data_IF_701892153132
#
_entry.id   IF_701892153132
#
_cell.length_a   1.000
_cell.length_b   1.000
_cell.length_c   1.000
_cell.angle_alpha   90.00
_cell.angle_beta   90.00
_cell.angle_gamma   90.00
#
_symmetry.space_group_name_H-M   'P 1'
#
loop_
_entity.id
_entity.type
_entity.pdbx_description
1 polymer ?
#
# COMPACT_ATOMS: atom_id res chain seq x y z
N UNK A 1 3.54 11.33 -19.16
CA UNK A 1 4.58 11.15 -18.94
C UNK A 1 4.27 9.59 -17.83
N UNK A 2 5.11 8.83 -18.35
CA UNK A 2 5.16 7.77 -17.71
C UNK A 2 5.99 7.83 -16.11
N UNK A 3 5.25 7.96 -15.60
CA UNK A 3 5.42 8.12 -14.03
C UNK A 3 5.61 6.58 -14.05
N UNK A 4 6.68 5.94 -13.79
CA UNK A 4 7.70 4.94 -12.97
C UNK A 4 6.66 4.60 -11.69
N UNK A 5 5.34 3.81 -11.37
CA UNK A 5 4.89 4.03 -9.77
C UNK A 5 5.12 2.56 -9.45
N UNK A 6 6.11 2.72 -8.66
CA UNK A 6 5.73 1.43 -7.64
C UNK A 6 4.30 1.15 -6.89
N UNK A 7 4.08 -0.07 -6.97
CA UNK A 7 2.51 -0.37 -6.54
C UNK A 7 2.66 -0.14 -4.96
N UNK A 8 3.95 -0.52 -4.11
CA UNK A 8 3.88 -0.85 -3.20
C UNK A 8 3.92 0.65 -2.20
N UNK A 9 4.86 1.47 -2.90
CA UNK A 9 5.30 2.92 -2.98
C UNK A 9 3.70 3.97 -2.53
N UNK A 10 2.80 2.89 -3.32
CA UNK A 10 1.75 3.84 -3.67
C UNK A 10 1.68 5.44 -4.68
N UNK A 11 0.74 6.41 -4.14
CA UNK A 11 0.26 7.29 -4.74
C UNK A 11 0.69 8.67 -4.45
N UNK A 12 1.48 9.38 -4.57
CA UNK A 12 1.69 10.46 -3.72
C UNK A 12 -0.36 11.62 -4.09
N UNK A 13 -0.23 11.97 -2.67
CA UNK A 13 -1.95 13.30 -3.31
C UNK A 13 -1.37 14.03 -4.15
N UNK A 14 -2.33 14.09 -5.26
CA UNK A 14 -2.27 15.66 -5.85
C UNK A 14 -2.72 16.85 -5.53
N UNK A 15 -2.66 17.64 -6.25
CA UNK A 15 -2.72 19.18 -5.40
C UNK A 15 -4.19 19.83 -5.42
N UNK A 16 -5.28 19.18 -6.28
CA UNK A 16 -6.73 19.41 -5.69
C UNK A 16 -6.89 18.21 -4.46
N UNK A 17 -6.51 17.10 -4.31
CA UNK A 17 -6.45 16.09 -2.78
C UNK A 17 -5.80 16.62 -1.68
N UNK A 18 -4.83 17.77 -2.12
CA UNK A 18 -3.83 18.30 -0.95
C UNK A 18 -5.42 19.73 -0.70
N UNK A 19 -5.42 20.48 -1.48
CA UNK A 19 -6.23 21.88 -1.37
C UNK A 19 -7.69 21.03 -0.90
N UNK A 20 -7.99 19.70 -0.91
CA UNK A 20 -9.37 19.52 -0.07
C UNK A 20 -9.08 18.92 0.94
N UNK A 21 -8.18 17.99 1.46
CA UNK A 21 -7.97 17.41 2.53
C UNK A 21 -6.55 17.62 3.87
N UNK A 22 -5.40 18.45 2.63
CA UNK A 22 -4.39 19.12 3.29
C UNK A 22 -4.99 19.74 4.73
N UNK A 23 -5.98 20.40 4.58
CA UNK A 23 -6.02 21.39 6.11
C UNK A 23 -7.36 20.45 6.84
N UNK A 24 -7.05 19.58 6.81
CA UNK A 24 -7.77 18.82 8.16
C UNK A 24 -8.94 17.88 7.84
N UNK A 25 -9.14 17.92 6.36
CA UNK A 25 -10.08 16.63 6.16
C UNK A 25 -10.23 15.37 5.89
N UNK A 26 -11.16 14.51 6.42
CA UNK A 26 -11.42 13.16 6.37
C UNK A 26 -12.24 13.03 4.75
N UNK A 27 -11.78 11.72 4.29
CA UNK A 27 -12.41 11.61 3.35
C UNK A 27 -12.52 10.14 2.57
N UNK A 28 -13.00 9.83 1.68
CA UNK A 28 -13.03 8.40 0.74
C UNK A 28 -12.96 8.87 -0.82
N UNK A 29 -12.23 8.51 -1.48
CA UNK A 29 -12.14 8.97 -3.00
C UNK A 29 -12.85 7.37 -3.72
N UNK A 30 -13.01 7.15 -4.34
CA UNK A 30 -12.98 5.98 -5.29
C UNK A 30 -12.69 6.29 -6.84
N UNK A 31 -11.44 5.65 -7.24
CA UNK A 31 -10.61 5.85 -8.60
C UNK A 31 -10.29 4.04 -8.92
N UNK A 32 -9.72 4.34 -10.60
CA UNK A 32 -9.32 3.40 -10.70
C UNK A 32 -7.98 3.68 -11.66
N UNK A 33 -7.07 2.90 -11.26
CA UNK A 33 -5.60 2.88 -11.83
C UNK A 33 -5.07 1.85 -12.90
N UNK A 34 -4.68 2.12 -13.82
CA UNK A 34 -4.74 1.67 -15.28
C UNK A 34 -3.30 1.12 -15.11
N UNK A 35 -2.77 -0.11 -15.05
CA UNK A 35 -1.11 -0.69 -15.03
C UNK A 35 -1.26 -1.18 -16.18
N UNK A 36 -0.22 -0.91 -17.33
CA UNK A 36 0.01 -1.52 -18.22
C UNK A 36 0.60 -3.34 -17.79
N UNK A 37 0.22 -3.83 -19.19
CA UNK A 37 0.28 -5.23 -19.06
C UNK A 37 1.93 -5.59 -19.08
N UNK A 38 2.46 -6.44 -18.21
CA UNK A 38 4.26 -6.57 -18.61
C UNK A 38 4.72 -5.17 -17.88
N UNK A 39 4.43 -4.31 -16.93
CA UNK A 39 5.07 -3.45 -16.85
C UNK A 39 6.18 -3.41 -15.46
N UNK A 40 6.32 -4.85 -15.35
CA UNK A 40 7.24 -4.96 -14.30
C UNK A 40 6.63 -5.98 -13.07
N UNK A 41 7.10 -6.91 -12.22
CA UNK A 41 6.46 -7.94 -11.41
C UNK A 41 5.02 -6.89 -10.53
N UNK A 42 4.14 -7.51 -11.11
CA UNK A 42 2.98 -7.67 -10.49
C UNK A 42 2.55 -8.06 -9.21
N UNK A 43 2.19 -7.27 -8.54
CA UNK A 43 1.56 -8.13 -6.96
C UNK A 43 0.97 -9.61 -7.31
N UNK A 44 1.35 -10.51 -6.33
CA UNK A 44 0.45 -11.36 -6.62
C UNK A 44 -1.06 -11.41 -6.12
N UNK A 45 -1.18 -10.69 -5.66
CA UNK A 45 -2.79 -10.30 -5.58
C UNK A 45 -3.33 -9.31 -7.18
N UNK A 46 -2.71 -9.63 -7.66
CA UNK A 46 -3.64 -9.38 -9.47
C UNK A 46 -3.83 -10.68 -10.16
N UNK A 47 -3.52 -11.63 -9.65
CA UNK A 47 -3.23 -12.90 -9.98
C UNK A 47 -5.23 -13.05 -10.60
N UNK A 48 -5.36 -12.79 -12.06
CA UNK A 48 -6.75 -13.04 -12.29
C UNK A 48 -8.14 -11.66 -12.58
N UNK A 49 -6.79 -10.86 -12.21
CA UNK A 49 -7.92 -9.24 -12.39
C UNK A 49 -8.07 -9.11 -14.10
N UNK A 50 -9.01 -8.92 -14.61
CA UNK A 50 -9.45 -8.35 -16.13
C UNK A 50 -8.58 -7.47 -16.56
N UNK A 51 -7.88 -7.88 -17.50
CA UNK A 51 -7.21 -6.78 -18.62
C UNK A 51 -8.09 -6.48 -19.76
N UNK A 52 -8.15 -5.09 -19.48
CA UNK A 52 -9.10 -4.01 -20.93
C UNK A 52 -7.70 -3.69 -21.29
N UNK A 53 -8.45 -3.50 -23.31
CA UNK A 53 -7.57 -2.20 -23.93
C UNK A 53 -7.57 -0.31 -23.39
N UNK A 54 -6.83 -0.45 -23.45
CA UNK A 54 -6.79 1.05 -22.85
C UNK A 54 -5.60 2.13 -24.21
N UNK A 55 -6.09 2.85 -24.74
CA UNK A 55 -5.28 3.82 -25.73
C UNK A 55 -4.26 2.80 -26.58
N UNK A 56 -4.41 1.63 -27.04
CA UNK A 56 -4.06 1.08 -27.50
C UNK A 56 -2.89 -0.18 -27.22
N UNK A 57 -3.07 0.16 -25.66
CA UNK A 57 -1.95 -0.50 -24.39
C UNK A 57 -3.12 -1.70 -23.54
N UNK A 58 -2.75 -3.02 -23.73
CA UNK A 58 -3.36 -3.91 -22.64
C UNK A 58 -3.12 -3.24 -21.17
N UNK A 59 -4.15 -2.87 -20.48
CA UNK A 59 -3.27 -3.03 -18.73
C UNK A 59 -4.91 -3.33 -18.12
N UNK A 60 -4.31 -3.57 -16.12
CA UNK A 60 -4.69 -4.41 -15.36
C UNK A 60 -5.70 -2.98 -15.30
N UNK A 61 -7.52 -3.19 -14.89
CA UNK A 61 -7.77 -1.91 -14.17
C UNK A 61 -8.05 -2.03 -12.69
N UNK A 62 -7.25 -1.68 -11.91
CA UNK A 62 -7.16 -1.61 -10.73
C UNK A 62 -8.33 -0.50 -9.60
N UNK A 63 -9.59 -1.79 -9.49
CA UNK A 63 -10.36 -0.18 -8.50
C UNK A 63 -9.76 0.13 -6.98
N UNK A 64 -9.45 1.70 -6.56
CA UNK A 64 -8.70 2.27 -5.55
C UNK A 64 -9.49 2.90 -5.20
N UNK A 65 -8.96 2.44 -3.24
CA UNK A 65 -10.24 3.58 -2.50
C UNK A 65 -8.70 4.63 -1.70
N UNK A 66 -9.26 6.09 -1.99
CA UNK A 66 -8.01 6.38 -1.24
C UNK A 66 -8.57 6.80 0.31
N UNK A 67 -8.12 6.65 1.20
CA UNK A 67 -8.38 7.18 2.81
C UNK A 67 -8.12 7.82 3.25
N UNK A 68 -8.58 9.58 2.88
CA UNK A 68 -8.28 10.74 3.91
C UNK A 68 -8.18 11.05 5.09
N UNK A 69 -7.11 10.75 5.87
CA UNK A 69 -7.36 11.12 7.63
C UNK A 69 -6.49 12.03 7.74
N UNK A 70 -7.02 13.15 9.02
CA UNK A 70 -7.02 14.30 9.55
C UNK A 70 -5.69 14.39 10.42
N UNK A 71 -5.55 13.19 11.03
CA UNK A 71 -5.07 13.05 12.47
C UNK A 71 -4.37 11.33 12.18
N UNK A 72 -3.29 11.04 13.77
CA UNK A 72 -2.52 9.97 13.36
C UNK A 72 -3.56 8.93 14.23
N UNK A 73 -4.44 9.57 15.11
CA UNK A 73 -5.72 8.75 15.83
C UNK A 73 -6.44 8.01 14.74
N UNK A 74 -7.21 8.79 13.79
CA UNK A 74 -8.34 8.02 12.87
C UNK A 74 -7.54 7.84 12.01
N UNK A 75 -6.00 7.18 11.16
CA UNK A 75 -5.17 6.16 10.81
C UNK A 75 -5.11 5.05 11.62
N UNK A 76 -4.44 4.96 13.07
CA UNK A 76 -4.49 3.86 13.92
C UNK A 76 -5.89 3.37 14.18
N UNK A 77 -7.35 4.08 14.01
CA UNK A 77 -7.92 3.44 13.82
C UNK A 77 -8.51 2.52 12.43
N UNK A 78 -8.31 2.67 11.62
CA UNK A 78 -8.64 1.97 10.28
C UNK A 78 -7.32 0.89 10.58
N UNK A 79 -6.23 1.45 11.47
CA UNK A 79 -5.41 0.45 11.33
C UNK A 79 -5.63 -0.97 12.25
N UNK A 80 -6.28 -0.99 13.19
CA UNK A 80 -6.81 -1.88 13.84
C UNK A 80 -7.47 -2.28 14.61
N UNK A 81 -8.60 -1.82 13.30
CA UNK A 81 -10.14 -2.09 13.79
C UNK A 81 -10.79 -2.86 12.16
N UNK A 82 -11.78 -3.95 12.79
CA UNK A 82 -12.48 -4.63 11.35
C UNK A 82 -13.18 -2.84 11.13
N UNK A 83 -13.26 -3.24 9.35
CA UNK A 83 -13.85 -2.19 8.84
C UNK A 83 -14.62 -3.33 7.92
N UNK A 84 -16.51 -2.98 8.05
CA UNK A 84 -17.03 -2.68 6.84
C UNK A 84 -17.47 -2.08 5.87
N UNK A 85 -17.70 -2.06 4.27
CA UNK A 85 -17.78 -1.30 3.47
C UNK A 85 -19.05 -2.03 2.99
N UNK A 86 -19.55 -0.99 2.29
CA UNK A 86 -21.06 -0.91 2.08
C UNK A 86 -20.91 -0.03 0.05
N UNK A 87 -21.77 -0.82 -0.80
CA UNK A 87 -21.69 0.26 -1.95
C UNK A 87 -23.39 -0.47 -2.04
N UNK A 88 -24.33 0.91 -1.98
CA UNK A 88 -25.63 1.48 -2.61
C UNK A 88 -25.71 1.88 -3.36
N UNK A 89 -27.36 1.75 -4.21
CA UNK A 89 -27.67 2.29 -5.06
C UNK A 89 -28.69 3.05 -4.53
N UNK A 90 -28.91 4.93 -4.62
CA UNK A 90 -30.22 5.41 -4.03
C UNK A 90 -30.47 5.94 -5.54
N UNK A 91 -31.73 6.32 -5.67
CA UNK A 91 -33.25 7.12 -6.06
C UNK A 91 -33.57 8.32 -5.64
N UNK A 92 -33.00 9.25 -6.08
CA UNK A 92 -33.61 10.37 -5.33
C UNK A 92 -34.01 11.84 -6.32
N UNK A 93 -35.15 11.71 -6.01
CA UNK A 93 -36.29 12.61 -7.38
C UNK A 93 -35.59 12.16 -8.95
N UNK A 94 -35.61 10.74 -9.09
CA UNK A 94 -34.90 10.69 -10.51
C UNK A 94 -33.23 11.17 -11.06
N UNK A 95 -32.97 11.29 -9.68
CA UNK A 95 -31.07 11.38 -9.88
C UNK A 95 -30.64 10.07 -9.24
N UNK A 96 -29.69 8.88 -9.68
CA UNK A 96 -29.46 7.80 -9.32
C UNK A 96 -28.32 8.32 -8.90
N UNK A 97 -27.48 8.16 -7.76
CA UNK A 97 -26.78 7.95 -6.71
C UNK A 97 -25.85 6.66 -6.58
N UNK A 98 -24.56 6.24 -6.52
CA UNK A 98 -23.96 5.51 -5.56
C UNK A 98 -22.89 5.92 -4.27
N UNK A 99 -23.70 5.55 -3.31
CA UNK A 99 -23.02 5.20 -2.17
C UNK A 99 -22.23 4.66 -1.26
N UNK A 100 -20.50 4.98 -0.92
CA UNK A 100 -19.56 3.66 -0.82
C UNK A 100 -19.41 4.35 0.84
N UNK A 101 -19.83 3.41 1.67
CA UNK A 101 -19.26 3.51 3.28
C UNK A 101 -18.18 2.69 3.63
N UNK A 102 -17.59 3.29 4.43
CA UNK A 102 -16.90 2.72 5.02
C UNK A 102 -16.72 2.64 6.51
N UNK A 103 -16.62 1.50 7.66
CA UNK A 103 -17.23 2.04 8.69
C UNK A 103 -16.62 1.18 9.91
N UNK A 104 -15.68 1.70 10.81
CA UNK A 104 -15.80 1.18 11.69
C UNK A 104 -16.60 0.95 13.26
N UNK A 105 -17.11 -0.12 13.63
CA UNK A 105 -18.19 -0.07 14.38
C UNK A 105 -17.79 -0.37 15.60
N UNK A 106 -16.71 -0.72 16.16
CA UNK A 106 -16.07 -0.97 17.44
C UNK A 106 -15.91 0.29 18.33
N UNK A 107 -16.18 1.39 17.63
CA UNK A 107 -16.31 2.53 18.03
C UNK A 107 -17.86 3.12 19.04
N UNK A 108 -18.31 3.01 19.91
CA UNK A 108 -19.73 3.07 20.27
C UNK A 108 -19.51 4.57 21.80
N UNK A 109 -20.27 5.40 21.19
CA UNK A 109 -21.80 5.67 20.68
C UNK A 109 -21.77 5.90 19.42
N UNK A 110 -20.65 6.37 19.00
CA UNK A 110 -20.34 7.01 17.56
C UNK A 110 -19.47 6.44 16.92
N UNK A 111 -19.75 5.41 15.54
CA UNK A 111 -19.02 4.67 15.02
C UNK A 111 -17.80 5.75 13.81
N UNK A 112 -16.49 4.98 13.83
CA UNK A 112 -15.83 5.45 12.85
C UNK A 112 -16.33 5.66 11.47
N UNK A 113 -16.64 6.64 10.95
CA UNK A 113 -16.85 6.74 9.55
C UNK A 113 -16.50 7.65 8.14
N UNK A 114 -16.25 6.44 7.03
CA UNK A 114 -16.01 7.64 5.91
C UNK A 114 -16.94 7.20 4.85
N UNK A 115 -17.08 8.39 3.54
CA UNK A 115 -18.08 8.23 2.67
C UNK A 115 -17.65 8.85 1.59
N UNK A 116 -18.35 8.16 0.35
CA UNK A 116 -18.66 9.13 -1.10
C UNK A 116 -19.93 8.66 -1.46
N UNK A 117 -20.13 9.88 -2.27
CA UNK A 117 -21.34 9.45 -2.91
C UNK A 117 -20.76 9.79 -4.57
N UNK A 118 -20.68 8.77 -5.62
CA UNK A 118 -20.50 8.43 -7.29
C UNK A 118 -21.67 8.94 -8.02
N UNK A 119 -21.74 9.42 -8.61
CA UNK A 119 -22.42 9.90 -9.79
C UNK A 119 -22.20 8.68 -10.75
N UNK A 120 -23.38 7.74 -10.89
CA UNK A 120 -22.98 6.22 -11.83
C UNK A 120 -22.93 7.26 -13.23
N UNK A 121 -23.32 7.99 -13.96
CA UNK A 121 -23.55 8.66 -15.07
C UNK A 121 -22.01 9.28 -15.39
N UNK A 122 -20.51 9.41 -14.90
CA UNK A 122 -19.78 10.09 -14.70
C UNK A 122 -18.88 8.95 -14.40
N UNK A 123 -18.86 8.41 -13.17
CA UNK A 123 -18.16 7.35 -12.93
C UNK A 123 -18.22 5.77 -12.73
N UNK A 124 -18.73 5.70 -14.25
CA UNK A 124 -19.33 4.10 -14.70
C UNK A 124 -17.80 3.34 -14.78
N UNK A 125 -17.19 3.69 -14.88
CA UNK A 125 -15.65 3.31 -15.31
C UNK A 125 -14.87 2.21 -13.34
N UNK A 126 -15.73 3.20 -12.52
CA UNK A 126 -15.11 3.10 -11.28
C UNK A 126 -15.95 2.21 -10.65
N UNK A 127 -17.11 2.13 -10.92
CA UNK A 127 -18.39 1.09 -10.39
C UNK A 127 -18.55 -0.13 -11.45
N UNK A 128 -17.57 -0.01 -13.09
CA UNK A 128 -17.34 -1.40 -13.58
C UNK A 128 -16.01 -2.08 -13.04
N UNK A 129 -15.32 -1.60 -13.40
CA UNK A 129 -13.78 -1.97 -12.18
C UNK A 129 -13.68 -2.64 -10.92
N UNK A 130 -14.81 -1.91 -10.04
CA UNK A 130 -15.71 -2.65 -8.91
C UNK A 130 -16.05 -4.13 -9.45
N UNK A 131 -17.27 -4.05 -10.57
CA UNK A 131 -17.41 -4.89 -10.77
C UNK A 131 -16.59 -6.68 -10.82
N UNK A 132 -15.42 -5.51 -11.87
CA UNK A 132 -15.24 -6.96 -12.90
C UNK A 132 -13.70 -7.62 -11.52
N UNK A 133 -13.30 -6.80 -11.06
CA UNK A 133 -12.07 -7.26 -10.18
C UNK A 133 -12.40 -7.96 -8.88
N UNK A 134 -11.57 -8.83 -8.72
CA UNK A 134 -11.07 -9.64 -7.77
C UNK A 134 -10.87 -8.67 -6.40
N UNK A 135 -9.75 -8.00 -6.88
CA UNK A 135 -9.19 -7.16 -5.70
C UNK A 135 -9.31 -5.89 -5.69
N UNK A 136 -9.32 -5.17 -4.62
CA UNK A 136 -9.35 -3.53 -4.38
C UNK A 136 -8.53 -3.09 -4.32
N UNK A 137 -7.34 -1.95 -4.11
CA UNK A 137 -6.31 -1.11 -3.87
C UNK A 137 -6.94 -0.23 -2.94
N UNK A 138 -6.30 -0.20 -1.60
CA UNK A 138 -6.54 0.75 -0.62
C UNK A 138 -5.35 1.53 -0.47
N UNK A 139 -5.32 3.37 -0.80
CA UNK A 139 -4.44 3.45 -0.24
C UNK A 139 -4.79 5.37 1.01
N UNK A 140 -3.77 4.81 1.88
CA UNK A 140 -4.28 5.27 3.22
C UNK A 140 -3.07 6.80 3.05
N UNK A 141 -4.00 7.82 3.71
CA UNK A 141 -3.37 9.13 3.59
C UNK A 141 -3.41 9.51 5.35
N UNK A 142 -2.36 10.26 5.56
CA UNK A 142 -2.35 11.26 6.71
C UNK A 142 -2.34 12.46 6.51
N UNK A 143 -3.27 13.61 6.68
CA UNK A 143 -2.89 15.14 5.77
C UNK A 143 -1.76 15.32 4.40
N UNK A 144 -2.52 14.25 3.90
CA UNK A 144 -1.89 13.96 1.99
C UNK A 144 -0.69 13.34 2.23
N UNK A 145 0.19 12.95 2.76
CA UNK A 145 1.21 12.22 3.03
C UNK A 145 0.59 10.48 3.39
N UNK A 146 1.35 10.03 1.95
CA UNK A 146 0.69 8.66 1.82
C UNK A 146 1.38 7.64 3.00
N UNK A 147 0.54 6.94 3.66
CA UNK A 147 0.88 6.02 5.11
C UNK A 147 1.31 4.84 4.06
N UNK A 148 0.35 4.06 3.39
CA UNK A 148 0.71 2.79 2.44
C UNK A 148 -0.18 2.58 1.74
N UNK A 149 -0.15 1.72 0.38
CA UNK A 149 -0.97 0.95 0.14
C UNK A 149 -1.47 -0.41 0.70
N UNK A 150 -2.43 -0.91 0.03
CA UNK A 150 -3.38 -2.71 0.26
C UNK A 150 -3.56 -3.22 -0.79
N UNK A 151 -3.77 -4.33 -1.24
CA UNK A 151 -4.92 -5.32 -1.75
C UNK A 151 -5.48 -5.90 -0.37
N UNK A 152 -6.98 -6.13 -1.03
CA UNK A 152 -7.54 -6.91 -0.75
C UNK A 152 -8.48 -7.45 -1.25
N UNK A 153 -9.13 -8.22 -1.07
CA UNK A 153 -10.66 -9.57 -1.89
C UNK A 153 -11.52 -7.93 -2.22
N UNK A 154 -12.02 -8.17 -3.29
CA UNK A 154 -13.12 -6.59 -3.34
C UNK A 154 -14.39 -7.28 -2.87
N UNK A 155 -14.91 -5.81 -1.59
CA UNK A 155 -16.04 -6.43 -1.05
C UNK A 155 -16.88 -6.09 -1.44
N UNK A 156 -17.12 -4.74 -2.83
CA UNK A 156 -18.06 -4.27 -3.35
C UNK A 156 -18.63 -5.35 -4.12
N UNK A 157 -17.77 -6.35 -4.97
CA UNK A 157 -17.93 -6.57 -5.63
C UNK A 157 -19.23 -6.99 -6.82
N UNK A 158 -20.26 -8.02 -6.04
CA UNK A 158 -21.66 -8.42 -5.61
C UNK A 158 -22.52 -7.17 -6.48
N UNK A 159 -22.21 -6.21 -4.97
CA UNK A 159 -23.15 -5.20 -5.30
C UNK A 159 -22.68 -3.98 -6.53
N UNK A 160 -21.55 -3.91 -6.85
CA UNK A 160 -21.02 -3.52 -7.74
C UNK A 160 -21.67 -3.86 -9.46
N UNK A 161 -21.77 -5.38 -9.40
CA UNK A 161 -22.45 -5.99 -10.95
C UNK A 161 -24.04 -5.86 -10.89
N UNK A 162 -24.36 -5.78 -9.46
CA UNK A 162 -25.89 -5.35 -9.44
C UNK A 162 -26.23 -3.60 -9.65
N UNK A 163 -25.71 -2.71 -9.71
CA UNK A 163 -25.45 -1.79 -9.78
C UNK A 163 -24.88 -1.74 -11.22
N UNK A 164 -24.18 -2.12 -11.92
CA UNK A 164 -23.81 -2.18 -13.56
C UNK A 164 -24.57 -2.49 -14.23
N UNK A 165 -25.45 -3.63 -13.82
CA UNK A 165 -26.72 -4.17 -14.27
C UNK A 165 -27.69 -2.80 -14.80
N UNK A 166 -28.05 -2.33 -13.78
CA UNK A 166 -29.34 -0.80 -13.34
C UNK A 166 -28.56 0.32 -13.84
N UNK A 167 -27.20 0.19 -14.18
CA UNK A 167 -26.78 1.70 -14.82
C UNK A 167 -26.78 1.73 -15.93
N UNK A 168 -26.34 0.62 -16.80
CA UNK A 168 -26.22 0.25 -18.13
C UNK A 168 -26.40 1.33 -19.08
N UNK A 169 -27.78 1.58 -19.24
CA UNK A 169 -28.45 2.60 -20.37
C UNK A 169 -29.42 3.87 -19.20
N UNK A 170 -28.23 4.18 -17.93
CA UNK A 170 -28.78 5.59 -17.33
C UNK A 170 -28.25 6.79 -18.54
N UNK A 171 -29.28 7.77 -18.31
CA UNK A 171 -28.82 9.15 -19.14
C UNK A 171 -27.94 9.87 -18.32
N UNK A 172 -27.13 11.05 -19.00
CA UNK A 172 -26.55 11.77 -18.24
C UNK A 172 -26.78 12.29 -17.14
N UNK A 173 -26.44 12.86 -16.11
CA UNK A 173 -27.01 13.55 -14.86
C UNK A 173 -26.10 14.69 -15.09
N UNK A 174 -26.46 16.04 -15.11
CA UNK A 174 -26.17 17.10 -14.68
C UNK A 174 -25.55 16.95 -13.54
N UNK A 175 -24.05 17.92 -13.08
CA UNK A 175 -23.37 17.69 -11.92
C UNK A 175 -24.51 18.89 -11.08
N UNK A 176 -25.23 19.66 -11.46
CA UNK A 176 -26.08 20.84 -11.08
C UNK A 176 -26.95 20.10 -10.12
N UNK A 177 -27.18 18.93 -11.03
CA UNK A 177 -28.98 18.00 -10.26
C UNK A 177 -28.21 16.63 -9.24
N UNK A 178 -27.20 16.47 -9.76
CA UNK A 178 -26.33 15.15 -8.85
C UNK A 178 -26.06 16.12 -7.49
N UNK A 179 -25.88 17.10 -7.44
CA UNK A 179 -25.18 18.18 -5.80
C UNK A 179 -26.50 18.30 -5.46
N UNK A 180 -28.23 18.68 -5.66
CA UNK A 180 -29.34 18.72 -5.05
C UNK A 180 -29.46 17.76 -4.19
N UNK A 181 -29.33 16.40 -5.61
CA UNK A 181 -30.12 14.90 -5.04
C UNK A 181 -29.07 14.81 -4.17
N UNK A 182 -27.54 14.64 -3.57
CA UNK A 182 -27.04 14.71 -2.91
C UNK A 182 -26.57 15.21 -1.60
N UNK A 183 -27.44 16.85 -1.58
CA UNK A 183 -27.52 17.52 -0.47
C UNK A 183 -29.37 16.84 0.05
N UNK A 184 -30.03 16.23 -0.37
CA UNK A 184 -31.23 15.79 -0.06
C UNK A 184 -30.94 14.56 0.24
N UNK A 185 -29.88 13.75 -0.05
CA UNK A 185 -29.69 12.57 0.64
C UNK A 185 -29.30 12.98 1.61
N UNK A 186 -28.06 13.47 1.80
CA UNK A 186 -27.39 13.94 3.31
C UNK A 186 -28.26 14.17 4.43
N UNK A 187 -29.39 14.93 3.88
CA UNK A 187 -30.09 15.59 4.93
C UNK A 187 -31.40 15.01 5.69
N UNK A 188 -31.86 13.48 4.34
CA UNK A 188 -32.61 11.97 4.79
C UNK A 188 -32.28 10.89 5.35
N UNK A 189 -30.69 10.85 4.88
CA UNK A 189 -30.11 10.00 5.74
C UNK A 189 -29.43 10.69 6.90
N UNK A 190 -29.92 10.39 8.36
CA UNK A 190 -29.41 10.85 9.33
C UNK A 190 -28.26 10.24 9.40
N UNK A 191 -26.80 10.89 9.33
CA UNK A 191 -25.39 10.43 9.23
C UNK A 191 -25.06 10.05 10.70
N UNK A 192 -26.05 10.10 11.83
CA UNK A 192 -25.83 9.40 12.75
C UNK A 192 -25.84 8.11 13.49
N UNK A 193 -26.15 7.20 11.91
CA UNK A 193 -26.03 5.98 11.96
C UNK A 193 -26.52 5.16 13.03
N UNK A 194 -27.89 4.55 13.04
CA UNK A 194 -28.53 3.85 13.65
C UNK A 194 -29.42 3.09 12.41
N UNK A 195 -29.61 3.53 11.31
CA UNK A 195 -30.51 2.57 10.18
C UNK A 195 -30.20 2.37 8.90
N UNK A 196 -28.81 1.60 9.07
CA UNK A 196 -28.19 1.00 8.40
C UNK A 196 -28.65 -0.37 8.69
N UNK A 197 -29.32 -1.25 7.75
CA UNK A 197 -29.00 -2.96 7.44
C UNK A 197 -27.48 -3.59 7.06
N UNK A 198 -26.70 -2.62 8.04
CA UNK A 198 -25.04 -3.19 8.41
C UNK A 198 -24.98 -5.33 7.99
N UNK A 199 -24.83 -5.65 7.28
CA UNK A 199 -24.51 -6.97 7.27
C UNK A 199 -23.76 -7.66 8.18
N UNK A 200 -23.88 -9.16 8.33
CA UNK A 200 -23.52 -9.20 9.64
C UNK A 200 -21.71 -9.09 9.55
N UNK A 201 -21.19 -9.42 11.61
CA UNK A 201 -19.98 -8.64 11.43
C UNK A 201 -18.57 -9.94 10.82
N UNK A 202 -19.42 -10.86 10.68
CA UNK A 202 -18.14 -11.59 9.76
C UNK A 202 -17.03 -10.83 8.39
N UNK A 203 -18.70 -10.18 7.77
CA UNK A 203 -18.37 -9.37 6.66
C UNK A 203 -16.97 -8.32 6.88
N UNK A 204 -16.44 -8.06 8.42
CA UNK A 204 -15.84 -7.05 8.44
C UNK A 204 -14.60 -7.28 8.40
N UNK A 205 -14.26 -7.24 6.92
CA UNK A 205 -12.38 -7.08 7.11
C UNK A 205 -11.71 -6.00 7.86
N UNK A 206 -10.65 -7.36 9.01
CA UNK A 206 -9.76 -6.26 9.61
C UNK A 206 -8.91 -6.15 8.18
N UNK A 207 -8.96 -4.85 7.97
CA UNK A 207 -7.87 -4.00 7.51
C UNK A 207 -6.46 -4.34 8.12
N UNK A 208 -5.77 -5.89 8.31
CA UNK A 208 -4.63 -5.84 8.92
C UNK A 208 -3.76 -5.14 7.28
N UNK A 209 -3.08 -3.72 8.01
CA UNK A 209 -3.11 -3.23 8.67
C UNK A 209 -1.76 -3.47 9.72
N UNK A 210 -1.31 -4.56 9.73
CA UNK A 210 -0.16 -5.10 9.27
C UNK A 210 0.79 -3.90 8.07
N UNK A 211 1.31 -2.51 8.60
CA UNK A 211 1.78 -1.87 7.89
C UNK A 211 2.85 -2.70 7.01
N UNK A 212 2.89 -1.98 5.84
CA UNK A 212 4.12 -1.68 4.94
C UNK A 212 5.16 -1.15 5.80
N UNK A 213 5.53 -1.89 6.09
CA UNK A 213 6.68 -2.18 7.00
C UNK A 213 6.83 -0.50 7.61
N UNK A 214 6.56 -0.29 9.00
CA UNK A 214 6.88 0.76 9.43
C UNK A 214 8.44 1.12 9.68
N UNK A 215 9.22 0.90 8.68
CA UNK A 215 10.31 -0.01 8.67
C UNK A 215 10.02 -1.59 8.75
N UNK A 216 10.74 -2.15 8.14
CA UNK A 216 10.75 -3.48 8.74
C UNK A 216 11.51 -3.40 10.27
N UNK A 217 10.97 -3.92 10.82
CA UNK A 217 12.02 -4.45 12.25
C UNK A 217 12.06 -5.71 11.84
N UNK A 218 12.99 -5.95 10.99
CA UNK A 218 13.78 -6.81 10.43
C UNK A 218 14.82 -6.50 11.97
N UNK A 219 14.98 -7.37 12.62
CA UNK A 219 15.39 -7.79 13.74
C UNK A 219 16.80 -7.22 13.53
N UNK A 220 17.66 -5.93 14.52
CA UNK A 220 18.38 -5.60 14.23
C UNK A 220 19.66 -6.87 14.45
N UNK A 221 20.35 -7.33 14.09
CA UNK A 221 21.43 -8.65 14.21
C UNK A 221 21.87 -7.75 15.55
N UNK A 222 22.72 -9.05 16.38
CA UNK A 222 23.28 -8.65 17.38
C UNK A 222 24.67 -7.92 16.91
N UNK A 223 25.12 -7.99 16.02
CA UNK A 223 26.32 -7.36 15.64
C UNK A 223 26.18 -5.94 15.47
N UNK A 224 24.81 -5.40 15.09
CA UNK A 224 24.27 -4.09 15.01
C UNK A 224 24.41 -3.30 16.01
N UNK A 225 23.72 -4.27 17.40
CA UNK A 225 22.91 -3.50 18.35
C UNK A 225 23.43 -2.22 18.86
N UNK A 226 24.90 -2.22 19.07
CA UNK A 226 25.53 -0.87 19.25
C UNK A 226 25.74 -0.17 18.53
N UNK A 227 25.38 -0.02 17.02
CA UNK A 227 25.64 1.12 16.42
C UNK A 227 24.31 1.52 15.67
N UNK A 228 22.97 0.92 16.30
CA UNK A 228 21.51 0.80 16.09
C UNK A 228 21.13 2.22 15.27
N UNK A 229 21.83 3.52 15.48
CA UNK A 229 21.32 4.67 15.38
C UNK A 229 21.56 5.18 14.49
N UNK A 230 23.24 4.52 13.52
CA UNK A 230 23.31 4.83 12.46
C UNK A 230 22.89 3.63 11.43
N UNK A 231 21.87 2.98 11.74
CA UNK A 231 21.52 1.93 10.83
C UNK A 231 20.10 1.91 10.28
N UNK A 232 20.11 2.13 9.04
CA UNK A 232 18.39 2.20 9.06
C UNK A 232 18.45 1.08 7.36
N UNK A 233 17.25 0.52 7.67
CA UNK A 233 16.61 -0.14 6.12
C UNK A 233 16.23 1.01 4.77
N UNK A 234 16.95 0.61 3.75
CA UNK A 234 16.91 1.00 2.51
C UNK A 234 16.89 0.06 1.61
N UNK A 235 15.67 -0.26 0.56
CA UNK A 235 16.20 -1.02 -0.62
C UNK A 235 17.07 -1.37 -1.54
N UNK A 236 17.56 -2.18 -1.81
CA UNK A 236 18.62 -2.45 -2.83
C UNK A 236 18.18 -3.43 -3.50
N UNK A 237 18.37 -2.69 -5.43
CA UNK A 237 17.68 -2.94 -6.40
C UNK A 237 18.34 -4.44 -6.99
N UNK A 238 17.36 -5.61 -7.01
CA UNK A 238 17.89 -6.82 -7.56
C UNK A 238 18.84 -7.65 -6.65
N UNK A 239 18.50 -7.45 -5.32
CA UNK A 239 18.91 -7.92 -4.11
C UNK A 239 18.60 -9.75 -4.26
N UNK A 240 19.28 -10.71 -4.06
CA UNK A 240 18.54 -12.00 -3.43
C UNK A 240 17.87 -12.20 -2.43
N UNK A 241 16.62 -12.47 -2.56
CA UNK A 241 15.92 -13.00 -1.24
C UNK A 241 16.44 -13.43 0.11
N UNK A 242 17.37 -14.52 -0.66
CA UNK A 242 17.88 -15.50 0.47
C UNK A 242 19.36 -14.38 1.34
N UNK A 243 19.82 -12.83 0.79
CA UNK A 243 20.58 -12.07 1.43
C UNK A 243 19.57 -10.78 2.31
N UNK A 244 18.28 -10.98 2.07
CA UNK A 244 17.03 -9.60 2.58
C UNK A 244 17.65 -9.89 3.80
N UNK A 245 17.54 -10.92 4.71
CA UNK A 245 17.80 -10.54 6.35
C UNK A 245 18.97 -10.58 6.64
N UNK A 246 19.82 -10.40 5.67
CA UNK A 246 21.59 -9.87 6.23
C UNK A 246 21.89 -8.13 5.85
N UNK A 247 21.31 -7.54 4.18
CA UNK A 247 21.24 -6.48 4.26
C UNK A 247 20.93 -5.14 5.07
N UNK A 248 21.68 -4.31 5.20
CA UNK A 248 20.99 -3.29 6.10
C UNK A 248 22.21 -2.13 5.36
N UNK A 249 21.46 -0.63 5.70
CA UNK A 249 22.34 0.46 5.51
C UNK A 249 22.46 1.17 6.37
N UNK A 250 23.88 1.31 6.46
CA UNK A 250 24.55 1.68 7.41
C UNK A 250 25.48 3.51 7.18
N UNK A 251 25.05 3.96 7.94
CA UNK A 251 25.41 5.51 7.41
C UNK A 251 27.00 5.93 7.12
N UNK A 252 27.74 4.89 7.56
CA UNK A 252 29.32 5.07 7.23
C UNK A 252 29.65 4.32 6.09
N UNK A 253 29.17 2.97 5.48
CA UNK A 253 29.38 2.19 5.24
C UNK A 253 28.54 2.07 3.57
N UNK A 254 27.25 2.82 3.62
CA UNK A 254 26.16 2.74 2.31
C UNK A 254 24.84 1.62 2.48
N UNK A 255 24.90 0.54 1.33
CA UNK A 255 24.49 -0.80 1.51
C UNK A 255 25.50 -1.75 1.57
N UNK A 256 25.12 -2.47 2.57
CA UNK A 256 25.88 -3.62 3.44
C UNK A 256 25.56 -5.17 3.53
N UNK A 257 25.68 -6.14 3.24
CA UNK A 257 25.39 -7.46 3.98
C UNK A 257 25.58 -7.54 5.08
N UNK A 258 25.53 -8.06 5.89
CA UNK A 258 26.23 -8.33 6.95
C UNK A 258 26.70 -9.94 7.03
N UNK A 259 28.46 -9.96 6.88
CA UNK A 259 28.45 -11.72 6.83
C UNK A 259 30.03 -11.37 7.71
N UNK A 260 30.02 -13.18 8.00
CA UNK A 260 31.37 -13.66 8.30
C UNK A 260 32.55 -13.77 7.00
N UNK A 261 33.65 -13.06 7.69
CA UNK A 261 34.65 -13.80 6.71
C UNK A 261 35.15 -15.12 6.40
N UNK A 262 35.20 -15.88 5.16
CA UNK A 262 35.75 -17.10 4.88
C UNK A 262 37.11 -17.04 6.08
N UNK A 263 38.51 -16.00 6.47
CA UNK A 263 39.21 -16.45 7.22
C UNK A 263 38.94 -16.37 8.55
N UNK A 264 38.00 -15.76 9.47
CA UNK A 264 37.41 -16.20 10.59
C UNK A 264 36.43 -17.19 10.48
N UNK A 265 36.07 -18.02 9.40
CA UNK A 265 34.90 -19.12 9.82
C UNK A 265 35.23 -20.67 9.76
N UNK A 266 35.09 -21.48 10.80
CA UNK A 266 34.17 -21.20 11.54
C UNK A 266 34.87 -20.13 12.65
N UNK A 267 33.35 -19.84 13.55
CA UNK A 267 34.17 -19.19 14.91
C UNK A 267 32.58 -19.66 15.77
N UNK A 268 33.11 -20.10 17.07
CA UNK A 268 32.40 -19.76 18.42
C UNK A 268 31.04 -18.78 18.18
N UNK A 269 31.46 -18.16 18.31
CA UNK A 269 30.30 -17.01 18.48
C UNK A 269 30.08 -15.98 17.35
N UNK A 270 29.73 -16.43 15.97
CA UNK A 270 29.41 -15.51 14.53
C UNK A 270 29.16 -14.46 14.71
N UNK A 271 28.18 -14.40 15.69
CA UNK A 271 27.53 -12.89 15.70
C UNK A 271 28.60 -11.73 16.36
N UNK A 272 29.57 -11.99 16.36
CA UNK A 272 30.79 -10.87 17.33
C UNK A 272 31.81 -10.81 15.86
N UNK A 273 31.75 -12.07 14.97
CA UNK A 273 32.68 -11.33 13.51
C UNK A 273 31.80 -11.49 12.17
N UNK A 274 30.53 -10.85 12.75
CA UNK A 274 30.18 -10.39 11.50
C UNK A 274 30.48 -8.80 11.11
N UNK A 275 30.95 -8.60 9.62
CA UNK A 275 31.29 -7.16 8.78
C UNK A 275 30.78 -6.80 7.97
N UNK A 276 30.02 -5.26 7.91
CA UNK A 276 29.75 -4.93 6.62
C UNK A 276 30.45 -4.90 5.73
N UNK A 277 29.52 -5.96 4.24
CA UNK A 277 30.17 -5.85 3.23
C UNK A 277 29.44 -5.36 2.04
N UNK A 278 29.94 -4.34 1.40
CA UNK A 278 29.48 -3.76 0.46
C UNK A 278 28.39 -4.43 -0.86
N UNK A 279 26.66 -4.89 -0.94
CA UNK A 279 26.52 -5.64 -1.87
C UNK A 279 27.18 -5.78 -3.15
N UNK A 280 27.33 -4.70 -4.02
CA UNK A 280 28.54 -4.96 -4.51
C UNK A 280 29.55 -5.87 -5.21
N UNK A 281 29.88 -6.20 -3.58
CA UNK A 281 31.20 -6.71 -3.31
C UNK A 281 30.83 -8.43 -3.16
N UNK A 282 29.64 -8.09 -2.61
CA UNK A 282 28.87 -9.75 -2.17
C UNK A 282 28.22 -10.87 -3.70
N UNK A 283 27.72 -9.14 -4.19
CA UNK A 283 27.06 -10.29 -5.35
C UNK A 283 28.46 -10.15 -6.12
N UNK A 284 29.54 -9.51 -6.32
CA UNK A 284 30.48 -9.99 -7.71
C UNK A 284 31.56 -11.12 -7.30
N UNK A 285 31.76 -11.15 -5.94
CA UNK A 285 33.30 -12.40 -5.35
C UNK A 285 31.89 -13.31 -5.44
N UNK A 286 30.45 -13.35 -5.00
CA UNK A 286 29.64 -14.45 -4.80
C UNK A 286 29.82 -14.67 -3.20
N UNK A 287 29.46 -15.67 -2.62
CA UNK A 287 29.03 -15.91 -1.38
C UNK A 287 28.41 -17.30 -0.66
N UNK A 288 28.41 -17.80 0.30
CA UNK A 288 27.75 -19.02 0.32
C UNK A 288 26.53 -18.95 2.30
N UNK A 289 25.46 -19.46 2.23
CA UNK A 289 25.44 -19.38 3.47
C UNK A 289 25.61 -20.81 4.05
N UNK A 290 26.02 -20.36 5.38
CA UNK A 290 25.90 -21.89 6.26
C UNK A 290 25.42 -21.65 7.80
N UNK A 291 24.71 -22.29 8.46
CA UNK A 291 24.27 -22.22 10.08
C UNK A 291 23.69 -21.03 10.12
N UNK A 292 23.03 -20.30 9.27
CA UNK A 292 22.31 -19.14 9.30
C UNK A 292 23.21 -17.73 9.18
N UNK A 293 24.20 -17.57 8.79
CA UNK A 293 24.93 -16.94 8.04
C UNK A 293 25.35 -16.28 6.77
N UNK A 294 25.62 -15.19 6.32
CA UNK A 294 26.25 -15.23 5.37
C UNK A 294 28.16 -15.11 5.19
N UNK A 295 28.72 -15.64 4.33
CA UNK A 295 30.30 -16.21 4.67
C UNK A 295 30.91 -15.56 3.27
N UNK A 296 31.08 -14.60 3.06
CA UNK A 296 32.27 -13.95 1.74
C UNK A 296 33.90 -14.15 2.42
N UNK A 297 34.41 -14.37 0.95
CA UNK A 297 36.38 -13.95 0.85
C UNK A 297 35.92 -12.94 0.46
N UNK A 298 36.80 -11.95 1.78
CA UNK A 298 36.84 -10.47 1.79
C UNK A 298 38.33 -9.99 2.07
N UNK A 299 38.80 -9.26 1.52
CA UNK A 299 40.43 -8.60 2.52
C UNK A 299 40.10 -7.87 4.00
N UNK A 300 41.16 -8.40 4.39
CA UNK A 300 40.90 -8.05 6.13
C UNK A 300 42.49 -7.61 6.60
N UNK A 301 42.27 -6.44 7.47
CA UNK A 301 43.86 -5.81 7.90
C UNK A 301 43.36 -6.36 9.61
N UNK A 302 43.94 -6.50 10.49
CA UNK A 302 44.31 -6.99 12.27
C UNK A 302 43.87 -5.21 12.88
N UNK A 303 44.09 -3.98 11.75
CA UNK A 303 44.21 -2.85 12.49
C UNK A 303 43.39 -1.97 12.08
N UNK A 304 42.75 -2.31 10.47
CA UNK A 304 42.09 -1.74 9.83
C UNK A 304 40.44 -2.12 9.19
N UNK A 305 40.00 -3.65 9.85
CA UNK A 305 38.83 -4.30 9.60
C UNK A 305 39.10 -4.69 7.93
N UNK A 306 37.71 -4.96 7.47
CA UNK A 306 37.51 -4.86 5.83
C UNK A 306 38.85 -3.91 5.07
N UNK A 307 39.09 -4.09 4.43
CA UNK A 307 40.37 -3.55 2.84
C UNK A 307 40.00 -3.70 1.81
N UNK A 308 38.35 -3.65 1.44
CA UNK A 308 38.16 -3.49 0.18
C UNK A 308 38.25 -2.25 -0.49
N UNK A 309 38.62 -1.58 -1.86
CA UNK A 309 38.64 -0.76 -2.31
C UNK A 309 37.63 0.07 -2.92
N UNK A 310 37.29 1.35 -2.56
CA UNK A 310 36.24 2.10 -3.24
C UNK A 310 35.85 1.49 -4.52
N UNK A 311 36.96 1.70 -5.95
CA UNK A 311 36.49 0.91 -6.77
C UNK A 311 35.90 -0.04 -6.91
N UNK A 312 35.71 -1.00 -6.40
CA UNK A 312 35.42 -2.05 -6.02
C UNK A 312 33.80 -2.10 -5.65
N UNK A 313 33.08 -1.06 -5.28
CA UNK A 313 31.92 -0.45 -4.58
C UNK A 313 31.34 0.36 -4.77
N UNK A 314 31.71 1.34 -5.78
CA UNK A 314 31.20 2.71 -5.96
C UNK A 314 29.96 2.85 -6.59
N UNK A 315 28.77 3.48 -5.80
CA UNK A 315 27.63 3.38 -6.40
C UNK A 315 27.62 4.77 -7.25
N UNK A 316 27.36 4.50 -8.45
CA UNK A 316 26.59 5.80 -9.50
C UNK A 316 25.39 5.64 -9.81
#
# INVERSE_FOLDING_TARGET
MNVIIDPKEGFPASDEERAVYGSGGNGLLNGVVYFPLGSGSIPEEWIGLTVTEMNGQEVYAVPELRLFVDTTTNSKLLQKHKVQMHLQLHNVQGIILVHGVLCIRDQWPKPYLIEQTLNPSIHFSTIRALSESSVVMINLYNRCNHIETRYIENPYREQAQAIVQQCSDLPFQESSDFMQAKSKFEALVNLEYQNFNFSNLQQAVLLNFTTFSKEGKKDIRPSLQAIKHGVSIRPYAGLPEVLEPYHFYISENGHSIMCVLETHWPVDIPDDWEFPIPVKYVLSKGWRSENGYIIVEAPFHPTFGVTIDEEEYEEY
#
